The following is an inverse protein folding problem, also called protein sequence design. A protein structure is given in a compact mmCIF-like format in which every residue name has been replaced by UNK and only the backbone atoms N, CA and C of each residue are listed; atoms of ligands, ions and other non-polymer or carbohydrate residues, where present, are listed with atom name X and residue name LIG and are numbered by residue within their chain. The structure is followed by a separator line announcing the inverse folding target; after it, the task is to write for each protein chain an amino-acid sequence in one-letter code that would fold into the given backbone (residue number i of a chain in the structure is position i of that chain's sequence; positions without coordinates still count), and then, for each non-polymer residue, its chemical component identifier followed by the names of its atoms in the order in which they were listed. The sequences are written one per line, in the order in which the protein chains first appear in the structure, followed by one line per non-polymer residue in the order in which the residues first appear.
data_IF_896816983023
#
_entry.id   IF_896816983023
#
_cell.length_a   1.000
_cell.length_b   1.000
_cell.length_c   1.000
_cell.angle_alpha   90.00
_cell.angle_beta   90.00
_cell.angle_gamma   90.00
#
_symmetry.space_group_name_H-M   'P 1'
#
loop_
_entity.id
_entity.type
_entity.pdbx_description
1 polymer ?
#
# COMPACT_ATOMS: atom_id res chain seq x y z
N UNK A 1 -6.91 9.05 4.34
CA UNK A 1 -7.70 7.55 4.56
C UNK A 1 -7.38 6.47 3.86
N UNK A 2 -7.90 6.61 2.63
CA UNK A 2 -7.70 5.68 1.42
C UNK A 2 -6.39 5.05 1.07
N UNK A 3 -4.97 5.72 0.33
CA UNK A 3 -4.02 5.81 0.84
C UNK A 3 -3.35 4.90 2.02
N UNK A 4 -3.78 5.48 2.94
CA UNK A 4 -3.35 5.12 4.27
C UNK A 4 -4.24 3.29 4.80
N UNK A 5 -4.92 3.16 4.60
CA UNK A 5 -5.82 2.26 4.15
C UNK A 5 -4.98 0.96 3.69
N UNK A 6 -4.61 1.46 2.16
CA UNK A 6 -3.78 1.06 1.41
C UNK A 6 -2.08 0.12 1.81
N UNK A 7 -1.48 1.37 1.78
CA UNK A 7 -0.14 1.31 2.92
C UNK A 7 -0.54 0.19 4.24
N UNK A 8 -1.21 0.51 4.77
CA UNK A 8 -1.25 -0.90 6.03
C UNK A 8 -1.87 -1.97 5.80
N UNK A 9 -2.42 -2.39 4.18
CA UNK A 9 -2.88 -4.04 3.83
C UNK A 9 -1.79 -4.16 3.08
N UNK A 10 -0.75 -3.35 2.52
CA UNK A 10 0.31 -3.67 2.23
C UNK A 10 2.43 -3.25 2.98
N UNK A 11 1.48 -3.26 3.80
CA UNK A 11 3.02 -2.79 4.80
C UNK A 11 4.00 -3.84 4.80
N UNK A 12 3.59 -5.09 4.55
CA UNK A 12 4.68 -6.09 3.87
C UNK A 12 5.89 -5.94 3.01
N UNK A 13 5.08 -5.04 1.78
CA UNK A 13 6.13 -4.77 0.90
C UNK A 13 6.56 -3.01 0.71
N UNK A 14 6.58 -2.59 1.62
CA UNK A 14 6.64 -1.07 1.85
C UNK A 14 7.71 -0.95 2.89
N UNK A 15 9.38 0.56 2.74
CA UNK A 15 10.10 0.06 3.46
C UNK A 15 9.93 1.23 4.39
N UNK A 16 8.87 1.02 5.12
CA UNK A 16 8.52 2.26 6.28
C UNK A 16 7.04 1.30 7.21
N UNK A 17 7.06 1.79 8.42
CA UNK A 17 5.58 0.79 9.26
C UNK A 17 4.46 1.76 8.66
N UNK A 18 3.48 0.60 9.10
CA UNK A 18 2.07 1.41 9.14
C UNK A 18 1.83 0.84 10.81
N UNK A 19 0.52 1.49 11.00
CA UNK A 19 0.06 1.41 12.15
C UNK A 19 -1.68 1.33 12.27
N UNK A 20 -2.27 1.37 13.26
CA UNK A 20 -3.83 1.63 13.50
C UNK A 20 -3.85 2.81 14.43
N UNK A 21 -4.47 4.18 13.73
CA UNK A 21 -4.22 5.75 14.69
C UNK A 21 -4.42 5.47 16.18
N UNK A 22 -3.85 6.00 17.07
CA UNK A 22 -4.73 6.17 18.41
C UNK A 22 -5.89 6.84 18.67
N UNK A 23 -6.83 6.53 20.08
CA UNK A 23 -8.24 7.30 20.32
C UNK A 23 -7.95 8.37 19.81
N UNK A 24 -7.05 8.96 19.92
CA UNK A 24 -7.17 10.47 20.24
C UNK A 24 -6.93 11.14 18.47
N UNK A 25 -6.07 10.72 17.89
CA UNK A 25 -6.17 10.61 16.53
C UNK A 25 -7.03 10.61 15.68
N UNK A 26 -7.57 9.45 16.22
CA UNK A 26 -8.99 9.09 15.55
C UNK A 26 -10.09 10.00 16.14
N UNK A 27 -10.17 10.56 17.07
CA UNK A 27 -11.52 11.65 16.96
C UNK A 27 -10.90 12.82 16.76
N UNK A 28 -9.44 13.24 16.54
CA UNK A 28 -8.98 14.12 15.91
C UNK A 28 -9.49 14.29 14.31
N UNK A 29 -9.45 12.97 13.68
CA UNK A 29 -9.78 12.54 12.06
C UNK A 29 -11.10 12.86 11.94
N UNK A 30 -12.38 12.62 12.90
CA UNK A 30 -13.57 13.29 13.05
C UNK A 30 -13.68 14.50 13.02
N UNK A 31 -12.89 14.83 13.63
CA UNK A 31 -13.32 16.46 13.90
C UNK A 31 -12.95 17.32 12.38
N UNK A 32 -11.94 16.88 11.59
CA UNK A 32 -11.57 17.05 10.66
C UNK A 32 -12.39 16.45 9.53
N UNK A 33 -12.76 15.45 9.51
CA UNK A 33 -14.15 15.01 7.94
C UNK A 33 -14.76 14.39 8.84
N UNK A 34 -15.83 15.64 9.33
CA UNK A 34 -16.79 15.38 10.22
C UNK A 34 -17.84 14.27 9.11
N UNK A 35 -17.67 14.62 7.85
CA UNK A 35 -19.53 14.34 6.66
C UNK A 35 -18.57 12.85 6.18
N UNK A 36 -17.60 12.26 6.82
CA UNK A 36 -17.23 10.80 5.79
C UNK A 36 -16.25 10.01 6.94
N UNK A 37 -15.28 10.53 7.83
CA UNK A 37 -15.00 9.81 8.42
C UNK A 37 -15.36 8.85 9.23
N UNK A 38 -16.03 8.90 9.93
CA UNK A 38 -16.72 7.99 11.01
C UNK A 38 -17.75 7.33 10.12
N UNK A 39 -18.46 7.61 8.93
CA UNK A 39 -19.04 6.95 8.11
C UNK A 39 -17.94 5.91 7.41
N UNK A 40 -17.10 6.03 6.65
CA UNK A 40 -15.81 5.79 5.72
C UNK A 40 -15.13 4.53 6.28
N UNK A 41 -14.37 5.50 7.41
CA UNK A 41 -13.01 5.14 7.87
C UNK A 41 -12.93 4.52 8.91
N UNK A 42 -12.73 4.97 10.12
CA UNK A 42 -13.11 4.97 11.49
C UNK A 42 -13.94 3.27 11.67
N UNK A 43 -14.69 2.49 11.16
CA UNK A 43 -15.33 1.10 11.05
C UNK A 43 -14.17 0.68 10.96
N UNK A 44 -13.54 0.62 9.67
CA UNK A 44 -12.67 -0.09 9.01
C UNK A 44 -11.11 -0.24 9.97
N UNK A 45 -10.96 0.80 10.68
CA UNK A 45 -9.64 0.88 11.36
C UNK A 45 -9.82 0.20 13.01
N UNK A 46 -11.01 0.77 13.15
CA UNK A 46 -11.46 -0.15 14.71
C UNK A 46 -11.14 -1.66 14.50
N UNK A 47 -11.95 -2.41 13.31
CA UNK A 47 -12.33 -3.71 12.93
C UNK A 47 -10.59 -4.01 12.83
N UNK A 48 -9.80 -3.33 12.14
CA UNK A 48 -8.25 -3.46 12.05
C UNK A 48 -7.76 -3.91 13.30
N UNK A 49 -8.28 -3.03 14.49
CA UNK A 49 -7.58 -2.85 15.77
C UNK A 49 -7.69 -4.09 16.47
N UNK A 50 -8.95 -4.52 16.10
CA UNK A 50 -9.59 -5.69 16.75
C UNK A 50 -8.77 -6.90 16.52
N UNK A 51 -9.08 -7.42 15.06
CA UNK A 51 -8.30 -8.26 14.58
C UNK A 51 -6.95 -8.38 14.75
N UNK A 52 -5.98 -6.93 14.89
CA UNK A 52 -4.63 -7.09 15.49
C UNK A 52 -4.49 -8.10 16.45
N UNK A 53 -5.66 -7.29 17.54
CA UNK A 53 -5.28 -7.56 18.98
C UNK A 53 -5.87 -9.20 19.33
N UNK A 54 -6.09 -9.86 17.66
CA UNK A 54 -6.44 -11.67 17.94
C UNK A 54 -5.50 -11.86 17.33
N UNK A 55 -4.42 -11.50 16.76
CA UNK A 55 -3.20 -12.09 15.85
C UNK A 55 -3.18 -12.13 14.99
N UNK A 56 -4.44 -11.50 14.19
CA UNK A 56 -4.99 -11.53 12.87
C UNK A 56 -4.75 -10.27 12.33
N UNK A 57 -3.60 -9.79 11.96
CA UNK A 57 -3.38 -8.85 11.37
C UNK A 57 -3.18 -8.55 10.25
N UNK A 58 -3.51 -8.10 9.34
CA UNK A 58 -4.16 -8.34 8.17
C UNK A 58 -3.09 -7.97 7.24
N UNK A 59 -2.38 -8.85 6.41
CA UNK A 59 -1.75 -8.11 5.33
C UNK A 59 -2.19 -9.05 3.99
N UNK A 60 -2.51 -8.08 3.05
CA UNK A 60 -2.88 -8.54 1.22
C UNK A 60 -2.16 -9.08 1.13
N UNK A 61 -1.62 -10.33 0.47
CA UNK A 61 -1.38 -10.70 -0.28
C UNK A 61 -1.18 -10.61 -1.49
N UNK A 62 -2.17 -10.37 -2.63
CA UNK A 62 -2.86 -10.48 -4.06
C UNK A 62 -1.74 -9.03 -4.21
N UNK A 63 -1.17 -8.85 -5.30
CA UNK A 63 -0.88 -7.41 -6.05
C UNK A 63 -2.08 -6.87 -6.09
N UNK A 64 -1.84 -5.57 -6.16
CA UNK A 64 -3.02 -4.56 -6.84
C UNK A 64 -2.77 -4.10 -8.51
N UNK A 65 -3.99 -3.69 -8.84
CA UNK A 65 -4.00 -3.62 -10.49
C UNK A 65 -3.46 -1.55 -10.12
N UNK A 66 -2.37 -1.48 -11.06
CA UNK A 66 -2.14 0.26 -10.99
C UNK A 66 -2.55 0.72 -12.24
N UNK A 67 -2.46 1.57 -12.33
CA UNK A 67 -2.61 2.83 -13.07
C UNK A 67 -1.85 2.84 -13.65
N UNK A 68 -1.90 3.18 -15.21
CA UNK A 68 -0.93 2.90 -16.88
C UNK A 68 -0.22 4.44 -16.45
N UNK A 69 -1.13 5.80 -15.80
CA UNK A 69 -0.42 6.94 -15.91
C UNK A 69 0.18 7.58 -14.44
N UNK A 70 -0.13 7.38 -13.52
CA UNK A 70 0.57 7.52 -12.28
C UNK A 70 0.70 6.56 -11.21
N UNK A 71 0.56 5.00 -12.01
CA UNK A 71 1.18 3.84 -11.13
C UNK A 71 0.80 3.25 -9.90
N UNK A 72 -0.29 4.60 -9.18
CA UNK A 72 -0.90 4.11 -8.04
C UNK A 72 -1.85 3.00 -8.35
N UNK A 73 -1.82 2.57 -7.11
CA UNK A 73 -3.18 1.15 -6.81
C UNK A 73 -4.51 1.44 -7.28
N UNK A 74 -5.43 1.44 -8.17
CA UNK A 74 -6.30 1.43 -8.29
C UNK A 74 -7.24 1.71 -7.10
N UNK A 75 -7.63 2.21 -5.80
CA UNK A 75 -7.95 2.55 -4.70
C UNK A 75 -8.92 3.95 -4.60
N UNK A 76 -8.88 4.91 -5.60
CA UNK A 76 -9.52 6.22 -5.62
C UNK A 76 -10.96 5.40 -5.82
N UNK A 77 -11.82 6.49 -5.67
CA UNK A 77 -13.22 6.25 -5.18
C UNK A 77 -14.11 7.46 -6.22
N UNK A 78 -15.10 7.10 -7.02
CA UNK A 78 -16.33 7.91 -7.52
C UNK A 78 -16.25 9.36 -7.13
N UNK A 79 -16.48 10.71 -7.49
CA UNK A 79 -16.95 11.71 -6.57
C UNK A 79 -18.28 11.43 -6.43
N UNK A 80 -18.87 12.00 -4.98
CA UNK A 80 -19.84 11.77 -4.20
C UNK A 80 -20.25 10.27 -4.15
N UNK A 81 -19.81 9.37 -4.43
CA UNK A 81 -19.96 7.86 -4.42
C UNK A 81 -18.66 6.93 -3.50
N UNK A 82 -17.84 7.62 -2.16
CA UNK A 82 -17.36 7.12 -2.29
C UNK A 82 -17.01 5.51 -1.64
N UNK A 83 -18.03 4.46 -2.04
CA UNK A 83 -17.84 3.50 -2.19
C UNK A 83 -17.84 2.89 -3.58
N UNK A 84 -17.86 3.52 -4.56
CA UNK A 84 -17.27 3.36 -6.18
C UNK A 84 -16.17 3.37 -6.27
N UNK A 85 -15.69 2.42 -7.22
CA UNK A 85 -13.69 2.45 -7.51
C UNK A 85 -14.11 3.37 -9.13
N UNK A 86 -12.82 4.46 -8.95
CA UNK A 86 -12.96 5.21 -10.40
C UNK A 86 -12.60 4.78 -11.41
N UNK A 87 -12.74 3.52 -11.54
CA UNK A 87 -12.16 2.65 -12.84
C UNK A 87 -12.07 3.43 -14.04
N UNK A 88 -11.55 3.39 -15.21
CA UNK A 88 -11.56 3.22 -16.34
C UNK A 88 -10.10 2.52 -17.10
N UNK A 89 -10.60 2.06 -18.27
CA UNK A 89 -10.14 1.56 -19.05
C UNK A 89 -10.06 2.18 -20.74
N UNK A 90 -9.25 2.03 -21.92
CA UNK A 90 -9.07 2.50 -23.17
C UNK A 90 -8.24 0.68 -23.80
N UNK A 91 -9.13 0.46 -24.59
CA UNK A 91 -7.99 -0.17 -25.93
C UNK A 91 -6.99 0.22 -26.48
N UNK A 92 -6.13 0.21 -26.80
CA UNK A 92 -5.01 0.81 -27.57
C UNK A 92 -3.99 -0.28 -28.11
N UNK A 93 -3.56 -0.43 -29.63
CA UNK A 93 -2.68 -1.25 -30.09
C UNK A 93 -2.96 -2.89 -29.52
N UNK A 94 -4.01 -3.16 -29.96
CA UNK A 94 -4.60 -4.52 -29.40
C UNK A 94 -4.74 -5.10 -28.08
N UNK A 95 -4.19 -3.99 -26.64
CA UNK A 95 -3.84 -4.03 -25.46
C UNK A 95 -5.25 -3.38 -24.39
N UNK A 96 -5.37 -3.40 -23.58
CA UNK A 96 -6.35 -3.11 -22.53
C UNK A 96 -5.31 -2.51 -21.75
N UNK A 97 -5.82 -1.03 -21.39
CA UNK A 97 -4.94 -0.07 -20.25
C UNK A 97 -5.96 0.30 -19.76
N UNK A 98 -5.68 0.50 -18.13
CA UNK A 98 -6.55 1.01 -16.72
C UNK A 98 -5.93 2.07 -16.00
N UNK A 99 -7.19 3.11 -16.17
CA UNK A 99 -6.66 4.45 -15.00
C UNK A 99 -7.48 4.34 -13.61
N UNK A 100 -6.95 5.10 -12.58
CA UNK A 100 -7.50 5.72 -11.66
C UNK A 100 -8.35 7.20 -11.77
N UNK A 101 -8.64 7.28 -12.96
CA UNK A 101 -9.15 8.50 -12.89
C UNK A 101 -9.50 8.78 -14.21
N UNK A 102 -10.49 9.44 -14.38
CA UNK A 102 -10.64 10.26 -16.18
C UNK A 102 -9.36 11.21 -16.29
N UNK A 103 -9.15 11.96 -15.03
CA UNK A 103 -8.20 12.31 -15.78
C UNK A 103 -6.45 11.54 -16.05
N UNK A 104 -6.14 10.89 -15.34
CA UNK A 104 -5.57 9.76 -15.78
C UNK A 104 -5.47 9.14 -17.38
N UNK A 105 -6.85 9.14 -17.58
CA UNK A 105 -7.13 8.42 -18.73
C UNK A 105 -6.61 9.31 -20.03
N UNK A 106 -7.30 10.87 -19.78
CA UNK A 106 -7.22 11.37 -20.73
C UNK A 106 -5.50 12.05 -21.08
N UNK A 107 -4.30 12.08 -19.83
CA UNK A 107 -3.34 12.03 -20.04
C UNK A 107 -2.60 11.22 -21.00
N UNK A 108 -2.83 9.96 -20.57
CA UNK A 108 -2.28 8.68 -21.69
C UNK A 108 -3.12 9.06 -22.90
N UNK A 109 -4.55 9.65 -22.76
CA UNK A 109 -5.27 9.34 -24.46
C UNK A 109 -4.45 10.71 -25.35
N UNK A 110 -3.52 11.37 -24.70
CA UNK A 110 -3.03 12.85 -25.50
C UNK A 110 -1.84 12.37 -25.56
N UNK A 111 -0.72 11.32 -25.10
CA UNK A 111 0.25 11.16 -25.18
C UNK A 111 0.66 9.19 -25.30
N UNK A 112 -0.19 8.29 -25.64
CA UNK A 112 -0.51 6.94 -25.42
C UNK A 112 0.89 6.35 -26.00
N UNK A 113 1.91 6.92 -26.77
CA UNK A 113 2.88 6.19 -26.84
C UNK A 113 3.87 6.08 -25.66
N UNK A 114 4.04 7.68 -24.99
CA UNK A 114 4.35 7.53 -23.86
C UNK A 114 4.43 7.11 -22.56
N UNK A 115 3.10 6.64 -22.36
CA UNK A 115 2.35 6.01 -21.14
C UNK A 115 2.57 4.40 -21.43
N UNK A 116 2.32 3.97 -22.72
CA UNK A 116 2.85 1.84 -22.60
C UNK A 116 4.32 1.52 -22.88
N UNK A 117 5.18 2.60 -22.10
CA UNK A 117 6.10 2.48 -21.93
C UNK A 117 6.34 2.13 -20.18
N UNK A 118 5.73 2.65 -19.61
CA UNK A 118 5.72 2.49 -17.79
C UNK A 118 5.73 1.46 -17.51
N UNK A 119 7.06 1.58 -16.79
CA UNK A 119 7.54 0.53 -15.98
C UNK A 119 6.79 0.02 -14.82
N UNK A 120 5.50 -0.50 -14.77
CA UNK A 120 4.56 -0.91 -13.70
C UNK A 120 5.20 -2.04 -13.01
N UNK A 121 5.22 -1.69 -11.59
CA UNK A 121 6.18 -2.71 -10.56
C UNK A 121 5.24 -3.94 -10.36
N UNK A 122 4.28 -4.38 -10.07
CA UNK A 122 3.38 -4.74 -10.32
C UNK A 122 3.70 -6.16 -11.54
N UNK A 123 3.32 -5.45 -12.87
CA UNK A 123 3.20 -6.13 -13.83
C UNK A 123 4.82 -6.78 -14.08
N UNK A 124 6.16 -5.55 -13.58
CA UNK A 124 7.45 -6.70 -13.45
C UNK A 124 7.58 -7.53 -13.12
N UNK A 125 7.17 -7.75 -11.59
CA UNK A 125 6.93 -8.85 -10.82
C UNK A 125 6.49 -9.90 -11.38
N UNK A 126 5.58 -9.73 -12.18
CA UNK A 126 4.49 -10.86 -12.54
C UNK A 126 5.32 -11.25 -13.93
N UNK A 127 5.98 -10.47 -14.65
CA UNK A 127 7.08 -10.88 -15.77
C UNK A 127 8.76 -11.34 -15.02
N UNK A 128 8.88 -11.63 -13.92
CA UNK A 128 9.78 -12.17 -13.35
C UNK A 128 11.27 -11.01 -13.51
N UNK A 129 11.00 -9.62 -13.46
CA UNK A 129 12.23 -8.94 -13.70
C UNK A 129 12.67 -8.02 -12.23
N UNK A 130 11.77 -8.54 -11.22
CA UNK A 130 11.65 -7.93 -10.04
C UNK A 130 12.37 -8.92 -9.02
N UNK A 131 13.16 -10.19 -9.63
CA UNK A 131 13.74 -10.96 -8.37
C UNK A 131 15.40 -10.89 -9.16
N UNK A 132 16.19 -11.18 -7.80
CA UNK A 132 17.79 -11.23 -7.97
C UNK A 132 17.95 -12.36 -9.05
N UNK A 133 19.05 -11.68 -9.84
CA UNK A 133 19.80 -12.97 -10.46
C UNK A 133 19.46 -14.22 -10.44
N UNK A 134 19.47 -15.30 -11.29
CA UNK A 134 19.71 -16.54 -10.62
C UNK A 134 18.21 -17.27 -10.14
N UNK A 135 17.24 -16.37 -9.38
CA UNK A 135 16.27 -16.96 -8.79
C UNK A 135 15.49 -17.77 -10.01
N UNK A 136 14.98 -18.91 -9.34
CA UNK A 136 13.95 -19.53 -10.10
C UNK A 136 12.17 -19.33 -9.37
N UNK A 137 11.83 -18.52 -10.00
CA UNK A 137 10.21 -18.61 -9.62
C UNK A 137 9.67 -19.70 -9.54
N UNK A 138 9.82 -21.02 -10.74
CA UNK A 138 9.48 -22.46 -10.31
C UNK A 138 9.62 -23.14 -9.47
N UNK A 139 10.26 -23.12 -8.69
CA UNK A 139 11.35 -23.98 -8.03
C UNK A 139 10.07 -24.18 -6.33
N UNK A 140 9.97 -25.41 -5.90
CA UNK A 140 8.91 -25.74 -4.75
C UNK A 140 9.19 -24.59 -3.11
N UNK A 141 8.29 -24.12 -2.68
CA UNK A 141 8.47 -23.12 -1.55
C UNK A 141 9.02 -21.77 -2.07
N UNK A 142 8.59 -21.45 -3.80
CA UNK A 142 9.10 -20.19 -3.38
C UNK A 142 8.06 -19.34 -3.11
N UNK A 143 8.93 -18.30 -2.46
CA UNK A 143 8.00 -17.50 -1.89
C UNK A 143 8.45 -15.81 -2.31
N UNK A 144 7.13 -15.53 -3.82
CA UNK A 144 7.96 -14.11 -4.23
C UNK A 144 7.71 -12.44 -3.75
N UNK A 145 7.08 -12.95 -2.53
CA UNK A 145 7.74 -11.81 -1.47
C UNK A 145 8.52 -11.61 -0.76
N UNK A 146 9.27 -12.66 -0.43
CA UNK A 146 10.84 -12.70 -0.24
C UNK A 146 11.73 -12.28 -1.47
N UNK A 147 11.67 -12.90 -2.49
CA UNK A 147 12.28 -12.46 -3.63
C UNK A 147 12.19 -11.26 -4.53
N UNK A 148 11.07 -10.43 -3.74
CA UNK A 148 10.78 -9.41 -4.14
C UNK A 148 11.92 -8.04 -3.30
N UNK A 149 11.54 -8.55 -1.84
CA UNK A 149 11.81 -7.81 -0.86
C UNK A 149 13.52 -7.82 -1.15
N UNK A 150 14.63 -8.97 -1.30
CA UNK A 150 16.00 -9.20 -1.53
C UNK A 150 16.06 -8.10 -3.26
N UNK A 151 15.13 -8.20 -3.69
CA UNK A 151 15.66 -7.18 -5.13
C UNK A 151 14.87 -5.92 -4.52
N UNK A 152 14.50 -5.82 -3.79
CA UNK A 152 14.54 -4.19 -3.32
C UNK A 152 15.51 -3.81 -2.09
N UNK A 153 16.18 -4.38 -1.76
CA UNK A 153 17.10 -4.47 -0.66
C UNK A 153 16.68 -3.95 0.66
N UNK A 154 15.18 -4.82 1.09
CA UNK A 154 14.21 -4.61 2.02
C UNK A 154 14.58 -6.12 3.08
N UNK A 155 15.06 -5.38 4.79
CA UNK A 155 15.21 -6.09 5.81
C UNK A 155 13.55 -6.75 6.26
N UNK A 156 13.36 -8.06 6.15
CA UNK A 156 11.61 -8.24 6.11
C UNK A 156 11.77 -8.21 7.51
N UNK A 157 10.78 -7.64 8.40
CA UNK A 157 10.38 -7.69 9.96
C UNK A 157 10.97 -6.81 10.51
N UNK A 158 12.50 -5.76 9.66
CA UNK A 158 12.84 -4.68 10.46
C UNK A 158 12.26 -3.42 9.84
N UNK A 159 12.43 -3.37 8.55
CA UNK A 159 12.14 -2.04 7.59
C UNK A 159 10.47 -2.02 7.46
N UNK A 160 9.87 -3.18 7.44
CA UNK A 160 8.75 -3.04 7.37
C UNK A 160 7.79 -3.47 8.02
N UNK A 161 6.39 -4.12 7.89
CA UNK A 161 5.08 -4.58 8.73
C UNK A 161 4.75 -3.61 9.87
N UNK A 162 3.97 -4.11 11.09
CA UNK A 162 3.78 -2.95 11.67
C UNK A 162 4.38 -1.90 12.61
N UNK A 163 4.09 -1.17 12.89
CA UNK A 163 5.10 -0.23 13.57
C UNK A 163 5.39 -0.64 15.17
N UNK A 164 4.00 -1.37 15.80
CA UNK A 164 4.46 -1.63 16.77
C UNK A 164 5.18 -3.35 17.11
N UNK A 165 5.91 -3.25 17.46
CA UNK A 165 6.63 -4.53 17.71
C UNK A 165 8.00 -4.45 17.09
N UNK A 166 8.35 -3.25 15.97
CA UNK A 166 9.30 -2.94 15.36
C UNK A 166 10.59 -2.91 15.86
N UNK A 167 12.10 -2.90 15.58
CA UNK A 167 12.68 -2.65 15.94
C UNK A 167 12.94 -1.15 16.34
N UNK A 168 12.01 -0.50 14.88
CA UNK A 168 12.27 1.25 15.55
C UNK A 168 11.64 1.70 16.88
N UNK A 169 10.31 0.90 17.10
CA UNK A 169 9.52 1.09 17.94
C UNK A 169 10.42 1.23 19.33
N UNK A 170 11.18 0.09 19.53
CA UNK A 170 12.39 -0.48 20.45
C UNK A 170 13.42 0.20 20.66
N UNK A 171 13.75 0.96 19.62
CA UNK A 171 14.65 2.22 19.75
C UNK A 171 14.34 3.64 20.34
N UNK A 172 13.01 3.80 19.80
CA UNK A 172 12.50 5.02 20.02
C UNK A 172 12.00 5.11 21.72
N UNK A 173 12.08 4.10 22.13
CA UNK A 173 11.79 3.69 23.49
C UNK A 173 12.73 3.77 24.69
N UNK A 174 13.42 2.88 23.72
CA UNK A 174 15.34 3.02 24.57
C UNK A 174 15.50 4.97 24.58
N UNK A 175 15.58 5.15 23.50
CA UNK A 175 15.97 7.10 23.27
C UNK A 175 15.49 7.89 24.60
N UNK A 176 13.48 7.90 24.87
CA UNK A 176 12.83 8.34 25.04
C UNK A 176 13.30 8.22 26.87
N UNK A 177 13.47 7.06 27.26
CA UNK A 177 13.99 6.39 28.56
C UNK A 177 14.81 6.73 28.89
N UNK A 178 15.93 7.30 28.16
CA UNK A 178 17.57 7.71 28.30
C UNK A 178 17.46 9.27 28.77
N UNK A 179 16.22 9.82 27.82
CA UNK A 179 15.81 11.35 27.89
C UNK A 179 15.75 11.84 29.07
N UNK A 180 14.55 11.27 29.72
CA UNK A 180 14.09 11.09 30.71
C UNK A 180 14.57 10.83 32.39
N UNK A 181 15.72 9.97 32.05
CA UNK A 181 16.32 9.74 33.37
C UNK A 181 17.65 11.27 33.24
N UNK A 182 18.01 11.63 32.41
CA UNK A 182 19.07 12.24 32.55
C UNK A 182 18.61 13.38 32.55
N UNK A 183 17.18 13.99 33.12
CA UNK A 183 16.45 15.30 33.47
C UNK A 183 16.36 15.47 34.78
#
# INVERSE_FOLDING_TARGET
HQAWGTFYNYGAAAAFHTWVPEKEELDWLASKYPDSFDKHYRPRLEYWREQAAKGNRFYNKTLPMLCQTCQIPMLFTEPGDPTKICYREVDYKDNKYHFCSDHCKEIFEHEPEKYIQSWLPVHQIYQGNCFPEGTDPTAEGFDPLAAVLQYYHLEFGRDNLDFEGSEDQKNFDAWRGMATKNA
#
